data_IF_894524297889
#
_entry.id   IF_894524297889
#
_cell.length_a   1.000
_cell.length_b   1.000
_cell.length_c   1.000
_cell.angle_alpha   90.00
_cell.angle_beta   90.00
_cell.angle_gamma   90.00
#
_symmetry.space_group_name_H-M   'P 1'
#
loop_
_entity.id
_entity.type
_entity.pdbx_description
1 polymer ?
#
# COMPACT_ATOMS: atom_id res chain seq x y z
N UNK A 1 21.52 -2.87 4.43
CA UNK A 1 19.90 -2.10 4.24
C UNK A 1 18.95 -3.22 4.90
N UNK A 2 18.16 -2.65 5.77
CA UNK A 2 16.71 -2.98 6.25
C UNK A 2 15.54 -2.75 6.22
N UNK A 3 14.52 -3.87 5.89
CA UNK A 3 13.32 -3.22 5.38
C UNK A 3 12.30 -3.68 6.36
N UNK A 4 11.39 -2.81 6.49
CA UNK A 4 10.30 -3.92 6.97
C UNK A 4 8.80 -3.42 6.25
N UNK A 5 8.11 -4.41 6.47
CA UNK A 5 6.91 -5.12 5.78
C UNK A 5 5.85 -5.21 6.36
N UNK A 6 4.48 -4.37 6.19
CA UNK A 6 3.71 -3.76 7.34
C UNK A 6 2.54 -4.32 6.55
N UNK A 7 1.50 -4.80 6.90
CA UNK A 7 0.15 -4.58 6.78
C UNK A 7 -1.00 -5.26 8.04
N UNK A 8 -2.12 -4.46 7.85
CA UNK A 8 -2.41 -4.42 9.10
C UNK A 8 -4.12 -5.33 8.36
N UNK A 9 -5.13 -5.57 9.29
CA UNK A 9 -6.37 -6.25 9.05
C UNK A 9 -6.86 -4.98 9.63
N UNK A 10 -8.48 -5.23 9.73
CA UNK A 10 -9.26 -3.78 10.33
C UNK A 10 -10.83 -4.62 10.63
N UNK A 11 -11.23 -3.55 11.04
CA UNK A 11 -13.12 -4.32 11.29
C UNK A 11 -13.50 -3.31 10.12
N UNK A 12 -13.16 -2.37 9.22
CA UNK A 12 -14.01 -1.95 7.85
C UNK A 12 -12.88 -1.62 6.93
N UNK A 13 -13.17 -0.96 5.94
CA UNK A 13 -12.35 -0.33 4.79
C UNK A 13 -12.40 0.91 5.12
N UNK A 14 -13.71 1.44 5.50
CA UNK A 14 -13.41 3.45 5.46
C UNK A 14 -12.30 3.55 6.76
N UNK A 15 -10.91 3.63 6.63
CA UNK A 15 -10.00 3.91 7.59
C UNK A 15 -10.37 5.15 8.27
N UNK A 16 -11.01 5.92 8.37
CA UNK A 16 -11.40 6.85 9.52
C UNK A 16 -12.25 6.69 10.71
N UNK A 17 -12.76 5.26 10.43
CA UNK A 17 -13.93 4.65 11.23
C UNK A 17 -13.35 3.54 11.65
N UNK A 18 -13.16 2.86 10.86
CA UNK A 18 -12.67 1.24 10.86
C UNK A 18 -11.39 1.08 12.26
N UNK A 19 -11.02 0.01 12.59
CA UNK A 19 -10.38 0.07 13.95
C UNK A 19 -9.50 -1.19 13.39
N UNK A 20 -8.05 -1.11 14.10
CA UNK A 20 -7.07 -2.01 13.42
C UNK A 20 -7.39 -3.53 14.68
N UNK A 21 -7.30 -4.54 13.75
CA UNK A 21 -7.47 -6.06 14.73
C UNK A 21 -6.45 -7.26 14.16
N UNK A 22 -5.63 -6.61 13.74
CA UNK A 22 -4.10 -7.13 13.39
C UNK A 22 -2.82 -6.04 12.88
N UNK A 23 -2.12 -6.63 13.37
CA UNK A 23 -0.72 -6.05 13.27
C UNK A 23 0.32 -6.98 13.12
N UNK A 24 0.45 -7.07 11.59
CA UNK A 24 1.83 -8.04 11.04
C UNK A 24 2.57 -7.51 10.98
N UNK A 25 4.04 -7.47 10.77
CA UNK A 25 5.10 -6.99 9.85
C UNK A 25 6.21 -7.93 10.12
N UNK A 26 6.80 -7.77 9.02
CA UNK A 26 8.28 -8.35 8.68
C UNK A 26 9.65 -7.67 8.65
N UNK A 27 10.58 -8.01 9.30
CA UNK A 27 11.79 -7.00 8.53
C UNK A 27 13.14 -8.32 8.19
N UNK A 28 13.13 -7.54 7.41
CA UNK A 28 14.17 -8.00 5.97
C UNK A 28 15.76 -7.66 5.58
N UNK A 29 16.44 -8.34 6.28
CA UNK A 29 17.89 -7.96 5.46
C UNK A 29 17.84 -8.02 3.93
N UNK A 30 17.87 -7.17 3.53
CA UNK A 30 17.78 -6.51 1.91
C UNK A 30 18.46 -7.36 0.56
N UNK A 31 19.84 -7.35 1.13
CA UNK A 31 20.93 -7.96 0.83
C UNK A 31 20.53 -9.25 0.82
N UNK A 32 20.96 -10.03 1.60
CA UNK A 32 20.44 -11.57 2.19
C UNK A 32 19.66 -11.91 1.76
N UNK A 33 18.19 -10.71 1.21
CA UNK A 33 16.63 -11.30 1.49
C UNK A 33 15.86 -12.16 2.55
N UNK A 34 16.57 -12.37 3.15
CA UNK A 34 16.33 -12.40 4.38
C UNK A 34 15.32 -12.51 5.76
N UNK A 35 14.34 -13.04 6.27
CA UNK A 35 13.73 -12.39 7.15
C UNK A 35 14.49 -12.35 8.68
N UNK A 36 14.67 -11.62 9.02
CA UNK A 36 15.50 -11.16 10.53
C UNK A 36 14.76 -11.01 11.45
N UNK A 37 13.56 -10.62 11.62
CA UNK A 37 12.61 -10.54 12.33
C UNK A 37 11.04 -11.00 12.03
N UNK A 38 10.31 -11.24 12.77
CA UNK A 38 8.43 -11.05 12.80
C UNK A 38 7.89 -10.94 13.53
N UNK A 39 6.76 -10.45 13.32
CA UNK A 39 5.60 -10.17 14.37
C UNK A 39 4.41 -10.09 13.79
N UNK A 40 3.02 -10.70 14.75
CA UNK A 40 1.94 -11.18 14.58
C UNK A 40 1.04 -11.14 15.83
N UNK A 41 0.26 -10.37 15.44
CA UNK A 41 -0.67 -10.25 16.95
C UNK A 41 -1.88 -9.80 16.23
N UNK A 42 -3.09 -10.30 16.88
CA UNK A 42 -4.43 -10.00 17.00
C UNK A 42 -4.62 -8.64 17.98
N UNK A 43 -5.27 -7.73 17.45
CA UNK A 43 -5.37 -6.63 18.47
C UNK A 43 -6.87 -6.45 18.82
N UNK A 44 -7.14 -6.06 19.76
CA UNK A 44 -8.81 -6.13 20.43
C UNK A 44 -9.26 -4.08 20.76
N UNK A 45 -9.80 -3.94 19.98
CA UNK A 45 -10.05 -2.08 19.69
C UNK A 45 -10.41 -1.90 21.24
N UNK A 46 -10.10 -0.91 21.90
CA UNK A 46 -10.80 -0.16 22.88
C UNK A 46 -12.13 0.68 22.43
N UNK A 47 -13.34 0.40 23.87
CA UNK A 47 -14.45 0.81 23.65
C UNK A 47 -15.66 0.29 22.62
N UNK A 48 -16.50 0.35 21.90
CA UNK A 48 -17.47 -0.18 21.58
C UNK A 48 -16.93 -0.01 20.06
N UNK A 49 -17.06 -1.37 19.03
CA UNK A 49 -16.72 -1.49 18.01
C UNK A 49 -17.70 -2.70 17.20
N UNK A 50 -17.61 -2.68 16.20
CA UNK A 50 -18.43 -3.38 15.04
C UNK A 50 -17.17 -3.91 14.26
N UNK A 51 -17.38 -5.48 13.65
CA UNK A 51 -16.38 -5.96 12.75
C UNK A 51 -17.59 -5.86 11.52
N UNK A 52 -17.49 -5.30 10.53
CA UNK A 52 -18.33 -5.72 9.60
C UNK A 52 -18.11 -6.95 8.61
N UNK A 53 -19.34 -7.05 8.34
CA UNK A 53 -19.76 -8.86 8.06
C UNK A 53 -18.78 -9.24 6.69
N UNK A 54 -18.52 -8.19 5.97
CA UNK A 54 -17.56 -8.17 4.84
C UNK A 54 -16.11 -8.43 5.62
N UNK A 55 -15.76 -7.64 6.40
CA UNK A 55 -14.34 -7.70 6.80
C UNK A 55 -13.94 -9.38 7.75
N UNK A 56 -15.15 -9.49 8.44
CA UNK A 56 -14.93 -10.79 9.46
C UNK A 56 -15.10 -11.76 7.96
N UNK A 57 -15.76 -11.75 6.83
CA UNK A 57 -15.81 -12.65 5.84
C UNK A 57 -14.26 -12.95 5.48
N UNK A 58 -13.70 -11.87 5.26
CA UNK A 58 -12.23 -11.75 4.19
C UNK A 58 -11.29 -12.35 5.14
N UNK A 59 -11.17 -11.16 6.16
CA UNK A 59 -9.91 -11.84 7.49
C UNK A 59 -10.11 -13.50 8.53
N UNK A 60 -11.74 -13.66 8.29
CA UNK A 60 -11.93 -14.58 9.37
C UNK A 60 -11.74 -14.40 10.64
N UNK A 61 -11.44 -12.89 11.22
CA UNK A 61 -11.34 -12.22 12.74
C UNK A 61 -12.51 -12.15 13.19
N UNK A 62 -13.17 -12.86 14.25
CA UNK A 62 -14.05 -12.67 15.06
C UNK A 62 -13.69 -11.57 16.30
N UNK A 63 -14.85 -11.34 17.04
CA UNK A 63 -15.06 -10.63 18.27
C UNK A 63 -14.23 -11.58 19.06
N UNK A 64 -15.26 -12.99 19.33
CA UNK A 64 -14.70 -13.37 20.05
C UNK A 64 -13.20 -14.16 20.36
N UNK A 65 -12.30 -14.22 19.00
CA UNK A 65 -11.06 -14.17 18.53
C UNK A 65 -10.12 -12.98 19.44
N UNK A 66 -10.62 -11.59 19.18
CA UNK A 66 -9.85 -10.58 19.26
C UNK A 66 -9.92 -10.33 21.19
N UNK A 67 -11.26 -10.78 22.05
CA UNK A 67 -11.67 -10.81 22.89
C UNK A 67 -10.82 -11.79 23.66
N UNK A 68 -10.56 -13.48 22.91
CA UNK A 68 -9.50 -13.84 23.81
C UNK A 68 -8.06 -13.51 23.48
N UNK A 69 -7.92 -13.50 22.50
CA UNK A 69 -6.73 -13.48 22.32
C UNK A 69 -5.52 -12.34 22.20
N UNK A 70 -6.64 -11.44 21.69
CA UNK A 70 -5.95 -9.45 21.00
C UNK A 70 -5.59 -9.08 22.46
N UNK A 71 -4.69 -8.19 22.38
CA UNK A 71 -4.47 -7.39 22.88
C UNK A 71 -4.01 -5.69 23.05
N UNK A 72 -3.41 -5.10 23.53
CA UNK A 72 -4.01 -3.28 23.70
C UNK A 72 -3.14 -2.95 22.23
N UNK A 73 -3.45 -1.91 21.66
CA UNK A 73 -3.15 -1.44 20.24
C UNK A 73 -1.88 -1.02 20.49
N UNK A 74 -1.84 -0.33 21.74
CA UNK A 74 -0.66 0.27 22.03
C UNK A 74 0.59 -0.85 22.54
N UNK A 75 0.74 -1.48 22.80
CA UNK A 75 1.04 -2.69 22.93
C UNK A 75 1.68 -3.12 21.94
N UNK A 76 1.25 -3.76 20.68
CA UNK A 76 1.55 -3.61 19.51
C UNK A 76 2.14 -2.59 18.38
N UNK A 77 1.80 -1.02 19.11
CA UNK A 77 2.24 -0.36 17.94
C UNK A 77 4.07 -0.01 18.95
N UNK A 78 3.70 -0.24 20.17
CA UNK A 78 5.32 -0.26 20.56
C UNK A 78 6.09 -1.00 19.89
N UNK A 79 6.23 -2.27 19.90
CA UNK A 79 6.61 -3.18 19.01
C UNK A 79 6.88 -2.57 17.51
N UNK A 80 6.14 -2.03 16.89
CA UNK A 80 6.20 -1.75 15.49
C UNK A 80 7.32 -0.07 15.26
N UNK A 81 7.09 0.48 16.46
CA UNK A 81 7.60 2.17 16.50
C UNK A 81 9.54 1.26 16.65
N UNK A 82 9.54 0.49 17.87
CA UNK A 82 10.73 0.27 17.93
C UNK A 82 11.60 -0.87 16.83
N UNK A 83 11.33 -1.32 16.00
CA UNK A 83 11.68 -1.85 14.89
C UNK A 83 11.47 -0.90 13.72
N UNK A 84 10.37 -0.17 13.42
CA UNK A 84 10.73 1.10 12.69
C UNK A 84 11.88 2.05 13.00
N UNK A 85 12.16 2.12 13.49
CA UNK A 85 13.20 2.88 14.30
C UNK A 85 14.82 2.14 13.47
N UNK A 86 14.87 1.42 13.27
CA UNK A 86 15.67 0.61 13.07
C UNK A 86 16.25 -0.07 11.48
N UNK A 87 15.52 0.33 10.48
CA UNK A 87 15.00 -0.21 9.64
C UNK A 87 15.39 1.18 8.29
N UNK A 88 15.59 0.95 6.98
CA UNK A 88 16.21 2.25 6.06
C UNK A 88 15.04 2.88 5.80
N UNK A 89 13.63 1.42 5.56
CA UNK A 89 12.43 1.84 5.00
C UNK A 89 11.11 1.05 5.28
N UNK A 90 10.13 1.34 5.43
CA UNK A 90 8.75 0.61 5.50
C UNK A 90 7.79 0.63 4.13
N UNK A 91 7.32 -0.52 3.91
CA UNK A 91 6.79 -1.10 3.01
C UNK A 91 5.32 -1.75 3.15
N UNK A 92 4.22 -1.02 2.56
CA UNK A 92 2.76 -1.86 2.56
C UNK A 92 2.20 -1.97 1.38
N UNK A 93 0.97 -2.96 1.29
CA UNK A 93 0.81 -2.59 0.28
C UNK A 93 -0.84 -1.91 -0.19
N UNK A 94 -0.41 -0.87 -1.13
CA UNK A 94 -1.69 0.12 -1.23
C UNK A 94 -1.41 1.02 0.05
N UNK A 95 -0.52 1.66 0.67
CA UNK A 95 -0.09 1.93 2.06
C UNK A 95 -0.31 3.57 2.18
N UNK A 96 -0.43 4.20 1.00
CA UNK A 96 -1.04 5.70 1.39
C UNK A 96 -2.50 5.83 1.06
N UNK A 97 -3.13 4.77 0.78
CA UNK A 97 -4.51 4.65 0.66
C UNK A 97 -5.33 4.13 2.17
N UNK A 98 -4.49 3.17 2.61
CA UNK A 98 -4.96 2.09 3.68
C UNK A 98 -4.48 2.07 5.03
N UNK A 99 -3.09 1.91 4.96
CA UNK A 99 -2.38 1.18 6.08
C UNK A 99 -1.97 2.80 7.20
N UNK A 100 -1.46 3.28 6.29
CA UNK A 100 -1.18 4.74 7.12
C UNK A 100 -1.95 5.88 7.26
N UNK A 101 -3.33 5.96 6.66
CA UNK A 101 -4.48 6.36 6.93
C UNK A 101 -5.06 5.52 8.13
N UNK A 102 -4.54 4.91 8.37
CA UNK A 102 -5.64 3.55 9.68
C UNK A 102 -4.98 3.98 10.79
N UNK A 103 -3.56 3.96 10.28
CA UNK A 103 -2.58 3.88 11.69
C UNK A 103 -2.48 5.08 12.05
N UNK A 104 -2.54 6.40 11.27
CA UNK A 104 -3.05 8.15 11.74
C UNK A 104 -4.30 8.03 12.51
N UNK A 105 -5.44 7.24 11.95
CA UNK A 105 -6.64 7.56 12.92
C UNK A 105 -7.01 6.57 14.17
N UNK A 106 -5.98 5.91 14.41
CA UNK A 106 -6.24 5.08 15.63
C UNK A 106 -4.91 5.85 16.68
N UNK A 107 -3.56 6.12 16.14
CA UNK A 107 -3.07 6.96 16.61
C UNK A 107 -3.62 8.42 17.21
N UNK A 108 -4.25 8.81 16.63
CA UNK A 108 -5.10 10.76 16.71
C UNK A 108 -6.33 9.80 18.06
N UNK A 109 -7.04 8.82 18.16
CA UNK A 109 -7.61 8.20 18.91
C UNK A 109 -6.73 8.09 20.33
N UNK A 110 -6.13 7.31 20.26
CA UNK A 110 -5.02 7.11 21.09
C UNK A 110 -4.49 8.54 21.96
N UNK A 111 -4.26 9.99 21.32
CA UNK A 111 -4.05 10.79 21.93
C UNK A 111 -2.15 10.92 21.54
N UNK A 112 -2.13 10.27 20.52
CA UNK A 112 -0.61 10.05 20.10
C UNK A 112 -0.41 10.95 18.79
N UNK A 113 0.99 11.78 18.66
CA UNK A 113 1.02 12.40 17.14
C UNK A 113 1.37 10.98 16.40
N UNK A 114 1.80 11.96 14.97
CA UNK A 114 2.71 10.82 14.12
C UNK A 114 3.79 10.72 14.94
N UNK A 115 4.53 9.60 14.69
CA UNK A 115 5.78 8.85 14.86
C UNK A 115 6.85 9.22 13.55
N UNK A 116 8.05 9.38 13.62
CA UNK A 116 9.12 10.03 12.33
C UNK A 116 9.08 8.52 12.24
N UNK A 117 8.58 7.57 10.63
CA UNK A 117 8.68 7.01 9.96
C UNK A 117 9.96 7.34 8.79
N UNK A 118 10.97 6.20 8.38
CA UNK A 118 12.08 5.92 7.82
C UNK A 118 11.23 6.42 6.41
N UNK A 119 11.78 6.30 5.33
CA UNK A 119 11.25 6.25 4.14
C UNK A 119 9.88 5.63 3.85
N UNK A 120 9.12 5.87 3.37
CA UNK A 120 7.61 5.43 2.88
C UNK A 120 7.83 4.64 1.66
N UNK A 121 7.12 3.16 1.21
CA UNK A 121 7.10 2.77 0.15
C UNK A 121 5.92 1.63 -0.36
N UNK A 122 4.79 2.42 -1.19
CA UNK A 122 3.58 1.96 -1.69
C UNK A 122 4.00 0.74 -2.33
N UNK A 123 3.78 -0.98 -2.15
CA UNK A 123 4.41 -2.03 -3.24
C UNK A 123 3.66 -1.95 -4.28
N UNK A 124 2.29 -1.30 -3.78
CA UNK A 124 1.03 -1.29 -5.37
C UNK A 124 2.10 -0.21 -6.58
N UNK A 125 2.29 1.09 -5.97
CA UNK A 125 2.84 1.86 -6.44
C UNK A 125 4.11 2.14 -6.98
N UNK A 126 4.71 1.26 -5.99
CA UNK A 126 6.40 2.72 -6.35
C UNK A 126 7.24 1.14 -6.87
N UNK A 127 6.82 -0.09 -6.53
CA UNK A 127 7.18 -1.40 -7.86
C UNK A 127 6.98 -0.98 -9.07
N UNK A 128 8.01 -1.13 -10.15
CA UNK A 128 7.73 -1.02 -11.45
C UNK A 128 7.37 -1.96 -12.49
N UNK A 129 5.86 -2.75 -11.93
CA UNK A 129 4.93 -3.57 -12.28
C UNK A 129 4.74 -3.45 -14.00
N UNK A 130 5.18 -4.56 -14.36
CA UNK A 130 4.45 -4.78 -16.12
C UNK A 130 3.88 -4.06 -16.64
N UNK A 131 3.18 -3.55 -17.90
CA UNK A 131 2.50 -2.68 -18.38
C UNK A 131 0.93 -3.34 -18.75
N UNK A 132 1.52 -4.58 -19.10
CA UNK A 132 0.63 -5.87 -19.18
C UNK A 132 -0.67 -6.09 -17.58
N UNK A 133 -0.51 -5.46 -16.71
CA UNK A 133 -0.81 -5.85 -15.56
C UNK A 133 -1.75 -4.86 -14.95
N UNK A 134 -3.01 -5.49 -15.63
CA UNK A 134 -4.55 -4.62 -15.32
C UNK A 134 -4.86 -4.06 -14.02
N UNK A 135 -4.46 -4.97 -13.23
CA UNK A 135 -4.59 -4.82 -11.87
C UNK A 135 -3.56 -5.54 -10.87
N UNK A 136 -3.56 -4.26 -9.58
CA UNK A 136 -2.46 -4.26 -8.62
C UNK A 136 -2.94 -4.56 -7.75
N UNK A 137 -3.68 -5.33 -7.40
CA UNK A 137 -4.23 -6.40 -6.03
C UNK A 137 -3.85 -7.77 -5.81
N UNK A 138 -2.80 -7.84 -4.39
CA UNK A 138 -1.83 -8.51 -4.30
C UNK A 138 -1.96 -9.39 -4.67
N UNK A 139 -3.35 -10.63 -4.42
CA UNK A 139 -3.59 -11.46 -4.61
C UNK A 139 -3.10 -11.82 -6.40
N UNK A 140 -3.81 -11.03 -7.08
CA UNK A 140 -3.52 -11.17 -8.35
C UNK A 140 -1.96 -11.13 -9.11
N UNK A 141 -1.36 -9.63 -8.26
CA UNK A 141 0.02 -9.87 -8.78
C UNK A 141 1.08 -10.95 -7.99
N UNK A 142 0.35 -11.81 -7.25
CA UNK A 142 0.68 -13.22 -6.60
C UNK A 142 0.53 -14.64 -7.77
N UNK A 143 -0.43 -14.37 -8.63
CA UNK A 143 -0.89 -15.22 -9.27
C UNK A 143 -0.27 -14.95 -10.86
N UNK A 144 0.32 -13.91 -10.92
CA UNK A 144 0.62 -13.21 -12.22
C UNK A 144 2.20 -13.62 -12.04
N UNK A 145 2.75 -13.61 -11.11
CA UNK A 145 3.90 -14.32 -10.58
C UNK A 145 4.09 -15.73 -10.36
N UNK A 146 3.10 -16.40 -10.52
CA UNK A 146 3.21 -18.01 -9.97
C UNK A 146 3.08 -18.52 -8.40
N UNK A 147 2.85 -17.30 -7.70
CA UNK A 147 2.82 -17.36 -6.04
C UNK A 147 1.93 -17.77 -5.74
N UNK A 148 1.68 -19.11 -4.74
CA UNK A 148 0.65 -19.11 -4.58
C UNK A 148 0.45 -18.85 -3.15
N UNK A 149 -0.46 -18.25 -2.69
CA UNK A 149 -1.37 -17.77 -1.07
C UNK A 149 -2.04 -18.05 -0.92
N UNK A 150 -2.30 -19.24 0.03
CA UNK A 150 -3.52 -20.26 0.65
C UNK A 150 -3.96 -19.56 1.66
N UNK A 151 -3.85 -18.67 2.44
CA UNK A 151 -4.67 -17.75 3.40
C UNK A 151 -4.62 -16.21 2.86
N UNK A 152 -4.93 -15.63 1.76
CA UNK A 152 -5.04 -14.24 1.26
C UNK A 152 -6.43 -13.34 2.63
N UNK A 153 -5.86 -12.44 2.85
CA UNK A 153 -6.08 -11.24 3.75
C UNK A 153 -6.26 -12.27 5.50
N UNK A 154 -4.94 -12.94 5.37
CA UNK A 154 -4.03 -12.67 7.42
C UNK A 154 -2.90 -11.62 6.99
N UNK A 155 -2.55 -10.90 7.64
CA UNK A 155 -1.54 -10.31 7.71
C UNK A 155 -0.55 -10.39 7.64
N UNK A 156 -0.34 -11.46 8.43
CA UNK A 156 1.24 -11.85 8.38
C UNK A 156 1.84 -12.53 6.93
N UNK A 157 0.49 -13.55 6.01
CA UNK A 157 0.75 -13.91 5.01
C UNK A 157 0.80 -12.88 3.79
N UNK A 158 0.12 -11.80 3.96
CA UNK A 158 0.53 -10.55 2.97
C UNK A 158 1.70 -9.29 2.65
N UNK A 159 2.24 -9.96 4.78
CA UNK A 159 3.42 -9.29 4.17
C UNK A 159 4.63 -10.31 4.00
N UNK A 160 4.31 -11.90 4.28
CA UNK A 160 5.41 -12.14 3.21
C UNK A 160 5.05 -12.54 2.08
N UNK A 161 3.54 -12.52 1.30
CA UNK A 161 3.58 -12.54 -0.03
C UNK A 161 4.11 -11.18 -1.00
N UNK A 162 3.96 -10.36 0.05
CA UNK A 162 4.50 -8.76 -0.57
C UNK A 162 5.68 -8.77 -0.45
N UNK A 163 6.59 -9.32 0.43
CA UNK A 163 8.12 -9.34 0.19
C UNK A 163 8.81 -10.16 -0.69
N UNK A 164 8.23 -11.14 -0.63
CA UNK A 164 8.12 -12.22 -2.52
C UNK A 164 8.29 -11.25 -2.99
N UNK A 165 7.10 -10.50 -4.21
CA UNK A 165 7.22 -10.02 -4.81
C UNK A 165 8.08 -9.07 -5.14
N UNK A 166 8.02 -7.97 -3.57
CA UNK A 166 9.08 -6.77 -3.75
C UNK A 166 10.77 -7.49 -4.08
N UNK A 167 11.12 -8.68 -3.76
CA UNK A 167 12.24 -8.88 -4.22
C UNK A 167 12.43 -9.62 -5.42
N UNK A 168 11.24 -9.26 -6.15
CA UNK A 168 11.38 -9.91 -7.78
C UNK A 168 12.40 -8.40 -8.60
N UNK A 169 11.99 -7.36 -7.59
CA UNK A 169 12.25 -6.59 -8.54
C UNK A 169 14.08 -5.69 -7.78
N UNK A 170 14.73 -4.61 -8.01
CA UNK A 170 15.75 -4.26 -7.85
C UNK A 170 15.29 -3.15 -6.52
N UNK A 171 16.03 -3.71 -5.46
CA UNK A 171 15.35 -2.75 -4.75
C UNK A 171 15.91 -1.33 -4.25
N UNK A 172 16.79 -0.97 -5.15
CA UNK A 172 16.98 0.45 -5.37
C UNK A 172 16.13 1.12 -6.45
N UNK A 173 15.49 0.65 -7.59
CA UNK A 173 14.79 1.14 -8.38
C UNK A 173 13.07 1.17 -7.80
N UNK A 174 12.98 0.60 -7.15
CA UNK A 174 11.96 0.76 -6.05
C UNK A 174 12.15 1.69 -5.07
N UNK A 175 12.85 1.87 -4.57
CA UNK A 175 12.78 2.95 -3.29
C UNK A 175 13.20 4.23 -4.14
N UNK A 176 13.81 4.47 -5.03
CA UNK A 176 14.28 5.91 -5.78
C UNK A 176 12.46 6.03 -6.44
N UNK A 177 12.10 4.92 -7.54
CA UNK A 177 10.38 5.32 -7.65
C UNK A 177 9.66 5.53 -5.85
N UNK A 178 10.64 5.12 -5.03
CA UNK A 178 9.28 5.90 -4.16
C UNK A 178 9.68 7.37 -3.31
N UNK A 179 10.79 7.62 -3.98
CA UNK A 179 10.83 8.87 -4.01
C UNK A 179 10.71 10.35 -4.70
N UNK A 180 9.92 9.44 -6.08
CA UNK A 180 9.57 10.13 -7.14
C UNK A 180 8.70 10.66 -6.59
N UNK A 181 7.87 12.12 -7.08
CA UNK A 181 6.79 12.60 -6.95
C UNK A 181 5.86 11.87 -7.98
N UNK A 182 4.69 11.92 -7.50
CA UNK A 182 3.36 11.57 -8.22
C UNK A 182 2.94 13.06 -9.43
N UNK A 183 2.99 12.94 -10.36
CA UNK A 183 2.33 13.88 -11.07
C UNK A 183 1.28 13.74 -12.12
N UNK A 184 0.06 14.72 -12.13
CA UNK A 184 -0.77 14.50 -13.15
C UNK A 184 -0.26 15.10 -14.69
N UNK A 185 -0.63 14.11 -15.56
CA UNK A 185 -0.32 14.39 -17.05
C UNK A 185 -1.51 14.21 -18.08
N UNK A 186 -1.99 15.52 -18.24
CA UNK A 186 -2.92 15.75 -19.27
C UNK A 186 -2.56 15.34 -20.56
N UNK A 187 -3.35 14.51 -21.63
CA UNK A 187 -3.16 14.13 -22.74
C UNK A 187 -4.00 15.35 -23.91
N UNK A 188 -3.37 15.98 -24.81
CA UNK A 188 -3.57 17.33 -25.45
C UNK A 188 -3.87 16.66 -26.78
N UNK A 189 -4.98 15.30 -26.82
CA UNK A 189 -5.46 14.89 -28.10
C UNK A 189 -6.79 15.20 -28.51
N UNK A 190 -7.13 15.34 -29.86
CA UNK A 190 -8.84 15.79 -30.27
C UNK A 190 -9.82 14.68 -29.99
N UNK A 191 -10.71 14.68 -30.46
CA UNK A 191 -11.77 13.96 -30.04
C UNK A 191 -11.39 12.77 -30.83
N UNK A 192 -11.06 12.61 -32.21
CA UNK A 192 -11.04 11.94 -33.27
C UNK A 192 -9.50 10.94 -32.96
N UNK A 193 -8.96 11.35 -32.43
CA UNK A 193 -7.71 10.66 -31.92
C UNK A 193 -7.53 10.39 -30.34
N UNK A 194 -8.70 9.99 -29.66
CA UNK A 194 -8.65 10.02 -28.32
C UNK A 194 -8.16 8.62 -27.54
N UNK A 195 -8.21 7.73 -28.81
CA UNK A 195 -7.93 6.22 -28.86
C UNK A 195 -6.56 6.32 -28.47
N UNK A 196 -5.63 7.47 -28.78
CA UNK A 196 -4.41 7.20 -28.71
C UNK A 196 -3.98 7.39 -27.10
N UNK A 197 -5.36 8.38 -26.09
CA UNK A 197 -4.67 8.47 -24.99
C UNK A 197 -5.20 6.92 -24.41
N UNK A 198 -6.40 6.47 -24.43
CA UNK A 198 -6.90 5.12 -24.11
C UNK A 198 -5.99 4.30 -23.99
N UNK A 199 -5.53 3.85 -25.01
CA UNK A 199 -4.20 3.05 -25.24
C UNK A 199 -2.52 3.59 -24.53
N UNK A 200 -2.92 3.99 -24.06
CA UNK A 200 -1.73 4.55 -22.63
C UNK A 200 -2.36 4.76 -21.19
N UNK A 201 -3.50 4.21 -20.88
CA UNK A 201 -4.33 4.18 -20.34
C UNK A 201 -4.70 5.30 -19.67
N UNK A 202 -5.04 6.56 -20.00
CA UNK A 202 -5.31 7.73 -19.45
C UNK A 202 -6.90 7.89 -19.46
N UNK A 203 -7.54 8.05 -18.27
CA UNK A 203 -8.73 8.25 -17.84
C UNK A 203 -9.62 9.62 -18.57
N UNK A 204 -10.73 9.66 -18.34
CA UNK A 204 -11.35 10.96 -18.84
C UNK A 204 -11.92 11.74 -17.62
N UNK A 205 -11.30 12.69 -17.55
CA UNK A 205 -11.74 13.54 -16.55
C UNK A 205 -13.26 14.36 -17.09
N UNK A 206 -14.17 14.42 -17.04
CA UNK A 206 -15.34 14.64 -17.56
C UNK A 206 -15.73 16.26 -16.77
N UNK A 207 -15.55 16.44 -15.92
CA UNK A 207 -15.71 17.72 -14.95
C UNK A 207 -14.60 18.95 -16.00
N UNK A 208 -13.54 18.51 -15.98
CA UNK A 208 -12.51 19.22 -17.16
C UNK A 208 -11.99 19.14 -18.88
N UNK A 209 -12.87 17.89 -18.85
CA UNK A 209 -12.42 17.73 -20.33
C UNK A 209 -11.56 17.21 -20.22
N UNK A 210 -11.26 16.15 -19.98
CA UNK A 210 -9.63 16.09 -20.51
C UNK A 210 -8.73 14.63 -20.12
N UNK A 211 -8.35 14.20 -20.98
CA UNK A 211 -7.48 13.01 -20.92
C UNK A 211 -6.74 12.57 -19.67
N UNK A 212 -6.68 12.31 -18.71
CA UNK A 212 -5.77 12.65 -17.34
C UNK A 212 -4.79 10.97 -17.03
N UNK A 213 -4.06 11.17 -16.43
CA UNK A 213 -3.12 9.67 -15.73
C UNK A 213 -2.35 10.25 -14.49
N UNK A 214 -1.76 9.73 -13.54
CA UNK A 214 -1.09 10.24 -12.53
C UNK A 214 0.12 9.22 -13.28
N UNK A 215 1.87 9.67 -12.75
CA UNK A 215 2.65 8.70 -13.29
C UNK A 215 3.69 9.09 -11.94
N UNK A 216 4.53 8.25 -11.60
CA UNK A 216 5.40 8.93 -10.78
C UNK A 216 6.26 9.51 -11.97
N UNK A 217 6.84 10.98 -11.43
CA UNK A 217 8.02 11.83 -12.50
C UNK A 217 8.95 11.12 -12.57
N UNK A 218 9.54 9.95 -12.68
CA UNK A 218 10.90 9.03 -12.92
C UNK A 218 10.28 8.23 -13.90
N UNK A 219 9.13 7.91 -13.99
CA UNK A 219 8.65 7.68 -15.18
C UNK A 219 8.34 8.15 -16.79
N UNK A 220 7.84 9.55 -16.41
CA UNK A 220 8.14 10.06 -17.47
C UNK A 220 9.71 10.69 -17.92
N UNK A 221 10.24 10.96 -17.62
CA UNK A 221 11.95 11.12 -17.63
C UNK A 221 12.16 10.41 -19.19
N UNK A 222 11.59 8.84 -19.35
CA UNK A 222 11.95 8.11 -20.05
C UNK A 222 11.02 7.45 -20.94
N UNK A 223 9.66 8.34 -20.59
CA UNK A 223 8.57 8.21 -21.89
C UNK A 223 8.20 8.92 -22.71
N UNK A 224 8.02 8.78 -24.00
CA UNK A 224 7.73 9.36 -25.18
C UNK A 224 6.21 9.14 -25.13
N UNK A 225 5.24 9.83 -25.63
CA UNK A 225 4.56 9.83 -26.20
C UNK A 225 3.95 10.30 -27.51
N UNK A 226 3.25 9.13 -28.33
CA UNK A 226 3.06 10.03 -30.00
C UNK A 226 1.99 10.98 -30.21
N UNK A 227 1.63 12.24 -28.97
CA UNK A 227 0.98 13.18 -28.78
C UNK A 227 1.45 14.01 -27.74
N UNK A 228 0.81 14.97 -27.88
CA UNK A 228 1.43 16.41 -26.50
C UNK A 228 0.75 16.16 -26.03
N UNK A 229 1.26 16.33 -24.47
CA UNK A 229 1.43 16.03 -22.83
C UNK A 229 1.51 17.49 -22.39
N UNK A 230 1.08 17.21 -21.28
CA UNK A 230 0.98 18.47 -20.13
C UNK A 230 1.07 18.29 -19.12
N UNK A 231 1.88 18.25 -17.69
CA UNK A 231 2.01 18.16 -16.30
C UNK A 231 1.08 19.28 -15.57
N UNK A 232 0.27 18.80 -14.93
CA UNK A 232 -1.23 19.57 -14.16
C UNK A 232 -0.49 19.95 -12.86
N UNK A 233 -0.14 20.75 -12.72
CA UNK A 233 -0.20 21.53 -11.23
C UNK A 233 -1.46 21.66 -10.96
N UNK A 234 -1.32 21.24 -9.38
CA UNK A 234 -2.25 21.55 -8.53
C UNK A 234 -3.79 20.65 -8.91
N UNK A 235 -3.60 19.86 -9.84
CA UNK A 235 -4.24 18.99 -9.70
C UNK A 235 -4.65 17.63 -9.20
N UNK A 236 -5.82 17.40 -8.82
CA UNK A 236 -5.81 16.37 -7.88
C UNK A 236 -6.54 14.99 -7.87
N UNK A 237 -6.35 14.96 -9.35
CA UNK A 237 -7.68 14.09 -9.88
C UNK A 237 -8.91 14.03 -10.26
N UNK A 238 -9.78 12.92 -10.88
CA UNK A 238 -10.95 12.99 -11.87
C UNK A 238 -11.85 13.02 -10.53
#
# INVERSE_FOLDING_TARGET
>A
MKGLFLDFEATDKDTATARITQVAFSVFDIESKKEVFHYSTLVKPEGEYEIHPTAAQITGISREQLDAYGIALEDALEVLVRHSQSVDFIAAHNLHNYDLPLLNAELARLGYSEFKMPQLVDTRFDVPWPEHIETRKLVYLAAEYGIVNPSAHSARHDVDLMAKLFFMFPTEAVLERARSPQVWVRANVSYDHREKAKAEKFSWDGANKWWVKLFKKCDLENKTFDFPTMELKDYKGP
#
